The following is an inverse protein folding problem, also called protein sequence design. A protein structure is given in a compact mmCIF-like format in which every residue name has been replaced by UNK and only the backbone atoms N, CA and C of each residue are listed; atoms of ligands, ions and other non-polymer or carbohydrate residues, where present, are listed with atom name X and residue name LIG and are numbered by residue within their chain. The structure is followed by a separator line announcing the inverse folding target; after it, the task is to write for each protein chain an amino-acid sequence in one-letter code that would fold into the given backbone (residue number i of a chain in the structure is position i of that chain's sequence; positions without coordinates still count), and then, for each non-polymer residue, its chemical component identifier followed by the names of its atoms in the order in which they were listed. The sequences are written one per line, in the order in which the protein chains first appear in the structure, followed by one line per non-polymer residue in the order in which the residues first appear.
data_IF_828966064141
#
_entry.id   IF_828966064141
#
_cell.length_a   1.000
_cell.length_b   1.000
_cell.length_c   1.000
_cell.angle_alpha   90.00
_cell.angle_beta   90.00
_cell.angle_gamma   90.00
#
_symmetry.space_group_name_H-M   'P 1'
#
loop_
_entity.id
_entity.type
_entity.pdbx_description
1 polymer ?
#
# COMPACT_ATOMS: atom_id res chain seq x y z
N UNK A 1 9.77 -24.31 14.12
CA UNK A 1 10.01 -22.82 14.77
C UNK A 1 10.95 -22.23 13.29
N UNK A 2 12.07 -22.46 12.83
CA UNK A 2 12.72 -21.62 11.71
C UNK A 2 11.24 -21.55 10.53
N UNK A 3 10.69 -22.84 9.95
CA UNK A 3 10.22 -22.62 9.34
C UNK A 3 9.02 -21.66 9.14
N UNK A 4 7.89 -21.43 10.93
CA UNK A 4 7.34 -21.02 10.86
C UNK A 4 7.72 -19.57 11.23
N UNK A 5 9.23 -19.13 11.39
CA UNK A 5 9.84 -17.82 11.34
C UNK A 5 9.80 -17.17 10.01
N UNK A 6 10.17 -18.52 8.72
CA UNK A 6 10.34 -18.13 7.17
C UNK A 6 8.83 -17.59 6.55
N UNK A 7 8.00 -18.12 6.81
CA UNK A 7 6.56 -17.85 6.44
C UNK A 7 5.96 -17.18 7.25
N UNK A 8 6.45 -16.78 8.89
CA UNK A 8 5.67 -15.56 9.24
C UNK A 8 6.47 -14.41 8.43
N UNK A 9 8.03 -14.42 8.16
CA UNK A 9 8.62 -13.20 8.11
C UNK A 9 8.13 -13.16 6.10
N UNK A 10 8.10 -13.89 5.31
CA UNK A 10 7.86 -13.57 4.25
C UNK A 10 6.12 -13.21 3.89
N UNK A 11 5.64 -13.47 5.32
CA UNK A 11 3.85 -13.04 5.26
C UNK A 11 4.11 -11.47 5.37
N UNK A 12 4.91 -11.16 6.68
CA UNK A 12 5.43 -9.79 6.72
C UNK A 12 5.96 -8.90 5.83
N UNK A 13 6.59 -9.29 5.18
CA UNK A 13 6.66 -8.88 4.02
C UNK A 13 5.96 -7.90 2.69
N UNK A 14 5.08 -9.43 2.59
CA UNK A 14 4.10 -9.47 1.36
C UNK A 14 2.99 -8.33 2.19
N UNK A 15 2.17 -8.51 3.40
CA UNK A 15 1.52 -7.46 3.96
C UNK A 15 2.13 -6.08 4.44
N UNK A 16 3.15 -5.53 4.42
CA UNK A 16 3.72 -4.61 4.22
C UNK A 16 4.14 -3.41 3.26
N UNK A 17 4.39 -4.46 1.33
CA UNK A 17 4.46 -4.10 0.62
C UNK A 17 3.12 -3.99 0.05
N UNK A 18 2.51 -5.04 0.16
CA UNK A 18 0.81 -4.69 -0.17
C UNK A 18 0.29 -3.25 -0.12
N UNK A 19 0.15 -2.65 1.87
CA UNK A 19 -0.05 -1.26 2.05
C UNK A 19 0.87 -0.09 1.53
N UNK A 20 2.27 -0.33 0.83
CA UNK A 20 3.28 0.44 0.33
C UNK A 20 2.94 0.89 -1.07
N UNK A 21 2.63 -0.75 -1.78
CA UNK A 21 2.24 -0.07 -2.96
C UNK A 21 0.64 0.41 -3.01
N UNK A 22 0.00 0.22 -2.36
CA UNK A 22 -1.25 1.19 -2.38
C UNK A 22 -0.89 3.12 -2.12
N UNK A 23 -0.06 3.00 -0.33
CA UNK A 23 0.38 4.03 -0.48
C UNK A 23 1.20 5.24 -1.54
N UNK A 24 1.89 4.39 -2.38
CA UNK A 24 2.45 5.01 -4.03
C UNK A 24 1.01 5.78 -4.40
N UNK A 25 0.48 5.37 -4.13
CA UNK A 25 -0.93 6.17 -5.40
C UNK A 25 -1.38 7.89 -4.74
N UNK A 26 -1.51 8.00 -3.06
CA UNK A 26 -1.50 9.00 -2.46
C UNK A 26 0.04 9.68 -2.52
N UNK A 27 1.03 9.29 -2.66
CA UNK A 27 2.45 10.14 -2.70
C UNK A 27 1.94 10.52 -4.36
N UNK A 28 1.71 9.87 -5.54
CA UNK A 28 1.65 9.95 -6.94
C UNK A 28 0.55 11.30 -6.68
N UNK A 29 -0.80 11.31 -5.82
CA UNK A 29 -1.45 12.48 -5.74
C UNK A 29 -1.14 13.58 -5.38
N UNK A 30 -0.09 13.51 -4.17
CA UNK A 30 0.45 14.72 -3.74
C UNK A 30 0.98 15.22 -4.63
N UNK A 31 2.10 14.57 -4.80
CA UNK A 31 2.87 15.20 -6.04
C UNK A 31 2.29 16.34 -7.55
N UNK A 32 1.23 15.51 -7.76
CA UNK A 32 0.09 16.34 -8.30
C UNK A 32 -0.57 17.72 -8.17
N UNK A 33 -1.48 17.85 -6.56
CA UNK A 33 -1.56 18.54 -6.07
C UNK A 33 -0.51 19.50 -5.86
N UNK A 34 0.54 18.89 -5.13
CA UNK A 34 1.38 20.06 -5.34
C UNK A 34 2.14 20.55 -6.52
N UNK A 35 2.53 20.06 -7.56
CA UNK A 35 2.63 20.74 -8.83
C UNK A 35 1.67 21.67 -9.54
N UNK A 36 0.14 21.31 -9.12
CA UNK A 36 -1.21 22.19 -9.71
C UNK A 36 -0.55 23.53 -9.03
N UNK A 37 -0.76 23.78 -7.59
CA UNK A 37 -0.63 24.21 -6.46
C UNK A 37 0.76 25.21 -7.03
N UNK A 38 1.65 24.67 -7.70
CA UNK A 38 3.23 25.30 -7.94
C UNK A 38 2.95 26.49 -9.34
N UNK A 39 2.37 25.48 -10.03
CA UNK A 39 1.72 26.21 -11.34
C UNK A 39 0.96 27.63 -11.27
N UNK A 40 0.14 27.28 -10.47
CA UNK A 40 -1.04 28.34 -10.57
C UNK A 40 -0.63 29.27 -9.66
N UNK A 41 -0.85 31.13 -10.04
CA UNK A 41 -0.62 32.36 -9.91
C UNK A 41 -1.67 32.46 -8.64
N UNK A 42 -1.35 33.02 -7.93
CA UNK A 42 -2.27 33.70 -6.68
C UNK A 42 -3.11 34.57 -7.28
N UNK A 43 -4.72 34.48 -7.27
CA UNK A 43 -5.54 35.64 -7.89
C UNK A 43 -5.87 35.64 -9.22
N UNK A 44 -5.62 34.50 -9.93
CA UNK A 44 -5.67 34.42 -11.57
C UNK A 44 -7.07 34.04 -12.23
N UNK A 45 -7.31 32.81 -10.85
CA UNK A 45 -8.69 31.89 -11.02
C UNK A 45 -9.01 32.36 -10.10
N UNK A 46 -10.42 32.84 -10.40
CA UNK A 46 -11.67 33.26 -9.41
C UNK A 46 -12.76 31.78 -9.49
N UNK A 47 -13.53 31.89 -8.80
CA UNK A 47 -14.96 30.76 -8.52
C UNK A 47 -14.57 29.25 -8.86
N UNK A 48 -13.11 28.94 -7.71
CA UNK A 48 -13.33 27.58 -8.49
C UNK A 48 -13.76 26.40 -7.31
N UNK A 49 -14.12 25.81 -7.82
CA UNK A 49 -15.01 24.61 -7.28
C UNK A 49 -14.34 23.39 -6.74
N UNK A 50 -14.20 23.21 -5.37
CA UNK A 50 -13.21 22.38 -4.60
C UNK A 50 -13.62 20.68 -5.16
N UNK A 51 -15.44 20.76 -5.56
CA UNK A 51 -15.35 19.28 -5.97
C UNK A 51 -14.99 19.17 -7.24
N UNK A 52 -14.66 19.62 -8.55
CA UNK A 52 -14.09 20.20 -9.77
C UNK A 52 -12.76 19.86 -9.77
N UNK A 53 -12.24 20.43 -9.11
CA UNK A 53 -10.66 20.59 -8.94
C UNK A 53 -10.12 19.01 -8.26
N UNK A 54 -10.93 18.79 -7.43
CA UNK A 54 -10.58 17.34 -6.93
C UNK A 54 -10.82 16.21 -7.79
N UNK A 55 -12.21 16.37 -8.10
CA UNK A 55 -12.05 15.14 -9.46
C UNK A 55 -11.28 15.27 -10.23
N UNK A 56 -10.58 16.54 -11.01
CA UNK A 56 -9.93 16.66 -12.01
C UNK A 56 -8.13 16.28 -11.80
N UNK A 57 -7.66 16.51 -10.26
CA UNK A 57 -6.58 15.89 -9.48
C UNK A 57 -6.30 14.60 -9.69
N UNK A 58 -7.69 14.09 -9.15
CA UNK A 58 -8.02 12.24 -8.66
C UNK A 58 -7.99 12.20 -10.06
N UNK A 59 -8.57 12.23 -10.87
CA UNK A 59 -8.51 11.69 -12.09
C UNK A 59 -7.13 11.65 -13.16
N UNK A 60 -6.34 12.95 -13.28
CA UNK A 60 -5.10 12.86 -13.78
C UNK A 60 -4.25 11.81 -12.68
N UNK A 61 -4.63 12.26 -11.40
CA UNK A 61 -3.81 11.16 -10.97
C UNK A 61 -3.62 10.01 -10.80
N UNK A 62 -4.68 9.08 -11.25
CA UNK A 62 -4.83 8.14 -11.77
C UNK A 62 -5.05 7.27 -13.35
N UNK A 63 -4.74 8.42 -13.82
CA UNK A 63 -4.74 8.21 -15.23
C UNK A 63 -3.21 8.22 -15.22
N UNK A 64 -2.35 9.15 -15.10
CA UNK A 64 -1.13 8.93 -15.06
C UNK A 64 -0.40 8.08 -14.70
N UNK A 65 -0.98 7.59 -13.37
CA UNK A 65 -0.29 6.42 -12.63
C UNK A 65 -0.29 4.85 -13.45
N UNK A 66 -1.34 4.61 -13.84
CA UNK A 66 -1.96 3.31 -14.46
C UNK A 66 -1.71 3.67 -16.13
N UNK A 67 -2.50 4.60 -17.02
CA UNK A 67 -2.75 4.13 -18.19
C UNK A 67 -1.38 4.88 -18.75
N UNK A 68 -1.17 5.96 -18.18
CA UNK A 68 0.63 6.59 -19.40
C UNK A 68 2.01 5.21 -18.82
N UNK A 69 1.56 4.78 -17.49
CA UNK A 69 2.30 3.82 -17.18
C UNK A 69 2.41 2.32 -18.10
N UNK A 70 1.37 1.69 -18.31
CA UNK A 70 0.86 0.60 -19.20
C UNK A 70 1.38 0.97 -20.82
N UNK A 71 1.01 2.23 -21.49
CA UNK A 71 1.64 2.70 -22.83
C UNK A 71 2.94 2.80 -22.83
N UNK A 72 3.61 3.49 -22.49
CA UNK A 72 4.87 3.93 -22.23
C UNK A 72 6.11 3.23 -21.88
N UNK A 73 5.78 1.97 -20.86
CA UNK A 73 6.88 1.07 -20.53
C UNK A 73 8.29 1.54 -20.22
N UNK A 74 8.38 2.27 -19.78
CA UNK A 74 9.79 4.02 -20.04
C UNK A 74 10.92 3.25 -19.09
N UNK A 75 10.13 2.45 -18.08
CA UNK A 75 11.36 1.94 -16.71
C UNK A 75 11.30 0.64 -16.87
N UNK A 76 12.51 -0.09 -16.81
CA UNK A 76 12.95 -1.39 -16.72
C UNK A 76 12.04 -2.22 -15.67
N UNK A 77 11.68 -1.29 -14.80
CA UNK A 77 10.61 -1.96 -13.66
C UNK A 77 9.19 -1.99 -14.01
N UNK A 78 8.55 -1.44 -15.09
CA UNK A 78 6.97 -1.31 -15.51
C UNK A 78 6.52 -2.52 -15.17
N UNK A 79 7.23 -3.64 -16.06
CA UNK A 79 6.74 -4.76 -16.44
C UNK A 79 6.03 -5.59 -15.22
N UNK A 80 6.74 -5.83 -13.70
CA UNK A 80 7.02 -6.22 -12.88
C UNK A 80 5.79 -5.52 -12.11
N UNK A 81 5.86 -4.17 -12.17
CA UNK A 81 4.65 -3.27 -11.47
C UNK A 81 3.62 -3.48 -11.70
N UNK A 82 3.70 -4.30 -13.15
CA UNK A 82 2.23 -3.91 -13.76
C UNK A 82 1.28 -5.52 -13.69
N UNK A 83 2.31 -6.67 -13.37
CA UNK A 83 2.21 -7.82 -12.74
C UNK A 83 1.33 -7.90 -11.13
N UNK A 84 2.29 -6.67 -10.62
CA UNK A 84 2.14 -6.51 -9.51
C UNK A 84 0.84 -5.76 -9.17
N UNK A 85 0.59 -5.22 -9.45
CA UNK A 85 -0.49 -4.39 -9.70
C UNK A 85 -1.88 -4.99 -10.31
N UNK A 86 -1.67 -5.93 -10.85
CA UNK A 86 -2.72 -6.95 -11.16
C UNK A 86 -3.35 -8.06 -10.24
N UNK A 87 -2.25 -8.39 -9.63
CA UNK A 87 -2.57 -9.69 -8.63
C UNK A 87 -2.48 -8.93 -7.47
N UNK A 88 -2.48 -7.58 -7.17
CA UNK A 88 -2.61 -6.71 -5.47
C UNK A 88 -4.44 -6.04 -5.87
N UNK A 89 -4.57 -6.25 -6.55
CA UNK A 89 -6.06 -5.19 -7.20
C UNK A 89 -5.44 -3.91 -7.37
N UNK A 90 -4.59 -3.40 -7.20
CA UNK A 90 -4.02 -1.98 -7.25
C UNK A 90 -5.03 -0.87 -7.64
N UNK A 91 -5.39 -1.17 -9.11
CA UNK A 91 -5.83 -0.50 -9.76
C UNK A 91 -7.23 -0.30 -9.72
N UNK A 92 -8.17 -1.11 -9.29
CA UNK A 92 -9.69 -1.76 -8.66
C UNK A 92 -9.82 -0.74 -7.58
N UNK A 93 -8.35 -0.89 -6.60
CA UNK A 93 -8.53 -0.50 -5.64
C UNK A 93 -8.77 0.84 -5.26
N UNK A 94 -7.78 1.88 -5.99
CA UNK A 94 -7.23 3.02 -6.33
C UNK A 94 -8.77 3.70 -7.00
N UNK A 95 -9.40 3.08 -8.16
CA UNK A 95 -10.94 3.36 -8.81
C UNK A 95 -11.48 3.39 -7.56
N UNK A 96 -12.04 2.33 -6.67
CA UNK A 96 -13.20 2.20 -5.51
C UNK A 96 -12.74 3.61 -4.46
N UNK A 97 -11.22 3.89 -4.08
CA UNK A 97 -11.10 5.17 -3.83
C UNK A 97 -11.61 6.36 -4.01
N UNK A 98 -11.12 6.72 -5.35
CA UNK A 98 -11.50 7.68 -6.11
C UNK A 98 -12.83 7.99 -6.54
N UNK A 99 -13.68 6.61 -6.53
CA UNK A 99 -14.94 7.00 -6.45
C UNK A 99 -15.51 7.55 -5.26
N UNK A 100 -15.10 6.71 -4.30
CA UNK A 100 -15.93 7.08 -2.68
C UNK A 100 -15.38 8.37 -2.23
N UNK A 101 -14.11 8.98 -2.58
CA UNK A 101 -13.85 10.45 -1.85
C UNK A 101 -14.57 11.27 -2.65
N UNK A 102 -14.87 11.41 -4.18
CA UNK A 102 -15.49 11.86 -4.73
C UNK A 102 -17.37 12.02 -4.44
N UNK A 103 -17.88 10.90 -4.08
CA UNK A 103 -19.46 10.73 -3.92
C UNK A 103 -19.03 11.30 -2.00
N UNK A 104 -18.14 11.27 -1.50
CA UNK A 104 -18.28 12.06 0.16
C UNK A 104 -18.11 13.79 -0.30
N UNK A 105 -17.12 14.24 -1.11
CA UNK A 105 -16.41 15.21 -1.09
C UNK A 105 -18.50 16.21 -1.90
N UNK A 106 -18.95 15.14 -2.55
CA UNK A 106 -20.17 15.93 -3.42
C UNK A 106 -21.04 16.81 -2.52
N UNK A 107 -20.68 15.77 -1.19
CA UNK A 107 -22.14 16.02 -0.12
C UNK A 107 -21.57 17.31 0.72
N UNK A 108 -20.13 17.73 0.99
CA UNK A 108 -19.91 18.61 1.67
C UNK A 108 -20.12 20.44 1.70
N UNK A 109 -20.98 20.71 2.76
CA UNK A 109 -21.30 22.36 2.91
C UNK A 109 -20.14 22.85 2.60
N UNK A 110 -20.12 24.05 1.81
CA UNK A 110 -18.22 25.16 2.21
C UNK A 110 -18.85 25.77 3.18
N UNK A 111 -17.77 25.80 3.84
CA UNK A 111 -18.17 26.37 5.15
C UNK A 111 -16.22 27.21 5.77
N UNK A 112 -16.26 28.16 6.07
CA UNK A 112 -14.94 29.26 6.04
C UNK A 112 -13.81 28.17 7.49
N UNK A 113 -14.63 27.26 7.89
CA UNK A 113 -13.82 26.32 8.57
C UNK A 113 -13.53 25.26 8.09
N UNK A 114 -12.13 24.61 8.46
CA UNK A 114 -12.30 23.38 7.70
C UNK A 114 -13.00 22.22 8.10
N UNK A 115 -13.53 21.36 6.99
CA UNK A 115 -14.09 20.38 7.23
C UNK A 115 -13.22 19.23 7.75
N UNK A 116 -13.78 17.84 8.38
CA UNK A 116 -13.13 16.92 8.97
C UNK A 116 -12.45 15.94 7.34
N UNK A 117 -11.66 16.81 7.04
CA UNK A 117 -11.37 15.76 5.75
C UNK A 117 -10.28 14.23 6.03
N UNK A 118 -9.85 14.45 7.45
CA UNK A 118 -9.12 13.36 7.98
C UNK A 118 -10.01 12.18 8.24
N UNK A 119 -11.35 12.47 8.83
CA UNK A 119 -12.58 11.25 9.06
C UNK A 119 -12.92 10.90 7.95
N UNK A 120 -13.13 11.91 6.89
CA UNK A 120 -13.70 11.33 5.22
C UNK A 120 -12.29 10.47 4.84
N UNK A 121 -11.33 10.63 4.76
CA UNK A 121 -10.35 10.16 4.43
C UNK A 121 -10.02 8.94 4.72
N UNK A 122 -10.00 8.42 6.12
CA UNK A 122 -9.78 7.22 7.08
C UNK A 122 -10.83 6.46 6.75
N UNK A 123 -11.80 6.69 6.68
CA UNK A 123 -13.25 6.03 6.36
C UNK A 123 -13.43 5.47 4.83
N UNK A 124 -12.49 6.31 4.07
CA UNK A 124 -12.98 5.98 2.97
C UNK A 124 -11.66 4.50 2.85
N UNK A 125 -10.09 4.45 3.01
CA UNK A 125 -9.49 3.91 3.17
C UNK A 125 -9.64 2.98 3.88
N UNK A 126 -10.78 2.79 5.00
CA UNK A 126 -10.96 1.54 5.89
C UNK A 126 -11.98 0.57 5.35
N UNK A 127 -12.94 1.55 4.35
CA UNK A 127 -14.05 0.72 3.83
C UNK A 127 -13.87 0.01 2.39
N UNK A 128 -12.67 0.08 2.10
CA UNK A 128 -11.78 -0.34 0.76
C UNK A 128 -11.80 -1.71 0.61
N UNK A 129 -12.32 -2.69 -0.20
CA UNK A 129 -12.52 -3.79 0.11
C UNK A 129 -11.48 -4.28 -0.33
N UNK A 130 -10.17 -3.53 -1.64
CA UNK A 130 -9.43 -4.01 -2.11
C UNK A 130 -7.93 -3.79 -0.66
N UNK A 131 -8.04 -2.70 -0.45
CA UNK A 131 -6.69 -2.18 0.66
C UNK A 131 -7.14 -3.19 1.88
N UNK A 132 -8.03 -3.79 2.35
CA UNK A 132 -8.10 -4.75 3.05
C UNK A 132 -7.78 -6.24 3.14
N UNK A 133 -7.48 -6.09 1.90
CA UNK A 133 -7.74 -8.28 1.60
C UNK A 133 -6.25 -8.26 0.98
N UNK A 134 -5.43 -9.27 1.44
CA UNK A 134 -4.16 -9.44 0.59
C UNK A 134 -4.29 -10.52 -0.76
N UNK A 135 -4.17 -10.42 -1.77
CA UNK A 135 -4.38 -10.93 -2.79
C UNK A 135 -6.15 -10.91 -3.14
N UNK A 136 -6.79 -10.25 -2.85
CA UNK A 136 -8.44 -10.00 -2.85
C UNK A 136 -9.26 -11.44 -1.47
N UNK A 137 -8.54 -12.02 -0.61
CA UNK A 137 -9.02 -12.91 -0.32
C UNK A 137 -8.65 -13.51 1.07
N UNK A 138 -7.53 -12.69 1.58
CA UNK A 138 -6.56 -12.74 2.61
C UNK A 138 -7.19 -11.10 3.88
N UNK A 139 -7.85 -11.57 4.83
CA UNK A 139 -8.00 -10.16 5.63
C UNK A 139 -6.66 -9.90 6.06
N UNK A 140 -5.76 -8.41 5.56
CA UNK A 140 -4.51 -8.09 5.85
C UNK A 140 -4.92 -7.75 8.04
N UNK A 141 -6.09 -6.86 8.54
CA UNK A 141 -5.91 -6.68 9.85
C UNK A 141 -5.22 -8.56 10.44
N UNK A 142 -6.01 -8.85 10.18
CA UNK A 142 -6.00 -10.54 10.85
C UNK A 142 -4.32 -11.60 10.78
N UNK A 143 -3.90 -10.76 9.83
CA UNK A 143 -2.34 -11.35 9.37
C UNK A 143 -2.05 -10.51 10.05
N UNK A 144 -2.28 -9.21 10.32
CA UNK A 144 -0.99 -8.19 11.27
C UNK A 144 -0.99 -8.46 12.67
N UNK A 145 -2.20 -9.18 12.92
CA UNK A 145 -2.39 -9.46 14.47
C UNK A 145 -1.58 -10.64 14.87
N UNK A 146 -2.09 -11.74 13.93
CA UNK A 146 -0.66 -13.06 14.16
C UNK A 146 0.59 -12.86 14.04
N UNK A 147 0.89 -12.18 13.00
CA UNK A 147 1.92 -11.78 12.77
C UNK A 147 3.29 -10.79 14.01
N UNK A 148 2.13 -10.56 14.67
CA UNK A 148 2.60 -9.46 15.58
C UNK A 148 2.70 -10.12 17.20
N UNK A 149 1.87 -11.52 17.52
CA UNK A 149 1.92 -12.39 17.84
C UNK A 149 3.52 -13.41 18.14
N UNK A 150 3.54 -13.59 16.86
CA UNK A 150 4.52 -15.04 16.44
C UNK A 150 6.10 -14.44 17.83
N UNK A 151 6.71 -13.26 17.64
CA UNK A 151 7.57 -13.34 18.70
C UNK A 151 7.38 -14.04 20.03
N UNK A 152 6.17 -13.62 20.50
CA UNK A 152 5.64 -14.56 22.17
C UNK A 152 5.86 -15.97 21.50
N UNK A 153 5.18 -16.32 20.71
CA UNK A 153 4.87 -17.43 20.09
C UNK A 153 6.15 -18.69 19.83
N UNK A 154 7.19 -17.43 19.85
CA UNK A 154 8.75 -18.41 19.47
C UNK A 154 9.25 -18.39 20.95
N UNK A 155 9.37 -17.50 21.87
CA UNK A 155 9.79 -17.80 23.14
C UNK A 155 9.47 -19.16 23.78
N UNK A 156 7.68 -18.89 23.89
CA UNK A 156 6.60 -20.16 24.19
C UNK A 156 7.37 -21.45 23.76
N UNK A 157 7.43 -21.11 22.34
CA UNK A 157 7.99 -22.53 21.80
C UNK A 157 9.48 -22.88 21.88
N UNK A 158 10.01 -22.20 22.31
CA UNK A 158 11.71 -22.22 22.55
C UNK A 158 11.57 -23.17 24.38
N UNK A 159 10.97 -22.46 24.92
CA UNK A 159 10.33 -22.91 26.51
C UNK A 159 10.13 -24.31 26.34
N UNK A 160 9.01 -24.55 25.72
CA UNK A 160 8.07 -25.75 25.51
C UNK A 160 9.15 -27.00 25.07
N UNK A 161 10.14 -26.85 24.09
CA UNK A 161 11.41 -27.22 23.89
C UNK A 161 12.07 -27.80 24.90
N UNK A 162 12.63 -27.05 25.72
CA UNK A 162 13.73 -27.05 26.97
C UNK A 162 13.16 -28.05 28.03
N UNK A 163 11.86 -27.39 28.23
CA UNK A 163 11.07 -28.79 29.21
C UNK A 163 10.93 -30.09 28.77
N UNK A 164 10.66 -30.29 27.33
CA UNK A 164 10.26 -31.57 26.65
C UNK A 164 11.78 -32.41 26.18
N UNK A 165 12.69 -31.45 26.33
CA UNK A 165 13.89 -31.92 26.68
C UNK A 165 14.36 -32.69 27.81
N UNK A 166 14.42 -32.06 29.07
CA UNK A 166 14.34 -32.72 30.27
C UNK A 166 13.24 -33.61 30.56
N UNK A 167 12.00 -33.64 30.20
CA UNK A 167 11.33 -34.56 30.34
C UNK A 167 11.50 -35.94 30.16
N UNK A 168 12.39 -35.89 29.09
CA UNK A 168 12.49 -37.07 28.40
C UNK A 168 14.11 -37.65 28.75
N UNK A 169 15.26 -36.64 29.29
CA UNK A 169 15.81 -37.21 29.91
C UNK A 169 15.90 -37.86 31.16
N UNK A 170 15.21 -37.07 32.18
CA UNK A 170 15.13 -37.34 33.21
C UNK A 170 14.69 -39.20 33.98
N UNK A 171 13.71 -39.81 33.01
CA UNK A 171 13.52 -40.75 32.96
C UNK A 171 14.86 -42.32 32.89
N UNK A 172 15.73 -41.41 31.74
CA UNK A 172 17.08 -42.18 31.70
C UNK A 172 18.31 -42.24 32.82
N UNK A 173 17.92 -41.18 33.63
CA UNK A 173 18.67 -41.33 34.61
C UNK A 173 18.14 -42.15 35.57
N UNK A 174 17.37 -42.78 35.52
CA UNK A 174 16.43 -44.18 36.80
C UNK A 174 16.88 -45.32 36.07
N UNK A 175 18.31 -45.55 35.08
CA UNK A 175 18.62 -47.18 35.17
C UNK A 175 20.37 -47.05 35.31
N UNK A 176 20.71 -46.21 36.11
CA UNK A 176 21.58 -45.91 36.92
C UNK A 176 22.16 -46.55 37.56
N UNK A 177 23.51 -47.65 37.51
CA UNK A 177 23.49 -48.90 38.80
C UNK A 177 25.30 -48.13 39.11
N UNK A 178 24.94 -48.04 40.18
CA UNK A 178 26.20 -47.57 40.77
C UNK A 178 27.47 -48.43 40.71
N UNK A 179 26.99 -49.64 40.53
CA UNK A 179 28.39 -50.83 40.73
C UNK A 179 28.87 -51.01 39.41
N UNK A 180 28.00 -50.36 37.96
CA UNK A 180 28.38 -50.16 36.99
C UNK A 180 28.34 -49.01 36.57
N UNK A 181 30.01 -48.83 36.68
CA UNK A 181 30.44 -47.08 36.46
C UNK A 181 30.59 -46.46 34.94
N UNK A 182 30.38 -47.87 33.92
CA UNK A 182 30.70 -47.48 32.42
C UNK A 182 29.34 -47.21 32.02
N UNK A 183 28.12 -47.85 32.64
CA UNK A 183 27.29 -47.87 31.98
C UNK A 183 26.40 -46.71 32.28
N UNK A 184 26.54 -46.50 33.60
CA UNK A 184 26.36 -44.94 34.53
C UNK A 184 26.77 -43.82 33.80
N UNK A 185 28.35 -44.15 33.28
CA UNK A 185 28.55 -42.73 32.49
C UNK A 185 28.02 -42.71 30.84
N UNK A 186 27.61 -43.88 30.44
CA UNK A 186 27.02 -44.07 29.18
C UNK A 186 25.51 -43.03 29.44
N UNK A 187 25.06 -43.44 30.29
CA UNK A 187 23.44 -42.65 30.61
C UNK A 187 23.38 -41.26 31.02
N UNK A 188 24.56 -41.04 31.79
CA UNK A 188 25.06 -39.33 32.16
C UNK A 188 25.15 -38.81 31.24
N UNK A 189 26.30 -39.21 30.27
CA UNK A 189 26.46 -38.61 28.83
C UNK A 189 25.21 -38.24 27.78
N UNK A 190 24.44 -38.98 27.56
CA UNK A 190 23.16 -39.34 26.86
C UNK A 190 22.08 -38.10 27.25
N UNK A 191 21.98 -38.14 29.01
CA UNK A 191 21.60 -36.72 29.54
C UNK A 191 21.98 -35.88 29.14
N UNK A 192 23.43 -35.76 29.33
CA UNK A 192 24.22 -34.09 28.78
C UNK A 192 23.56 -33.72 27.50
N UNK A 193 23.67 -34.52 26.77
CA UNK A 193 23.84 -34.51 25.23
C UNK A 193 22.22 -33.97 24.96
N UNK A 194 20.96 -34.18 25.42
CA UNK A 194 20.03 -34.14 25.80
C UNK A 194 19.04 -32.60 26.43
N UNK A 195 19.70 -32.76 27.25
CA UNK A 195 19.49 -31.39 28.12
C UNK A 195 20.30 -30.43 26.88
N UNK A 196 21.42 -30.51 26.32
CA UNK A 196 22.17 -29.29 25.71
C UNK A 196 21.26 -29.28 24.56
N UNK A 197 20.76 -30.22 23.78
CA UNK A 197 20.12 -30.11 22.74
C UNK A 197 19.10 -29.23 22.88
N UNK A 198 18.15 -29.50 24.18
CA UNK A 198 17.11 -28.60 24.75
C UNK A 198 17.23 -27.03 25.15
N UNK A 199 18.60 -27.07 25.24
CA UNK A 199 19.02 -25.57 25.34
C UNK A 199 18.69 -24.73 24.18
N UNK A 200 19.83 -25.84 23.44
CA UNK A 200 20.23 -24.96 21.97
C UNK A 200 18.44 -24.52 21.54
N UNK A 201 17.75 -25.47 21.72
CA UNK A 201 16.19 -24.96 21.04
C UNK A 201 15.88 -23.74 22.01
N UNK A 202 15.95 -23.29 23.14
CA UNK A 202 15.36 -22.15 23.78
C UNK A 202 16.22 -21.17 23.21
N UNK A 203 17.15 -21.33 23.06
CA UNK A 203 18.58 -20.02 22.68
C UNK A 203 17.33 -19.69 20.95
N UNK A 204 17.48 -20.82 20.48
CA UNK A 204 17.22 -20.14 19.32
C UNK A 204 15.45 -19.72 19.22
N UNK A 205 14.48 -19.94 20.04
CA UNK A 205 13.54 -19.45 20.11
C UNK A 205 13.21 -18.06 20.61
N UNK A 206 14.55 -17.12 21.68
CA UNK A 206 14.69 -16.50 21.89
C UNK A 206 15.34 -15.40 20.77
N UNK A 207 16.35 -16.65 19.51
CA UNK A 207 16.78 -15.33 18.64
C UNK A 207 15.96 -15.33 17.51
N UNK A 208 15.08 -16.59 17.29
CA UNK A 208 14.34 -15.94 16.49
C UNK A 208 12.84 -15.32 16.75
N UNK A 209 12.41 -14.96 18.00
CA UNK A 209 11.81 -14.17 18.27
C UNK A 209 12.38 -12.47 18.44
N UNK A 210 13.53 -12.43 18.81
CA UNK A 210 14.27 -10.95 18.75
C UNK A 210 14.64 -10.57 16.81
N UNK A 211 14.59 -11.19 16.53
CA UNK A 211 14.38 -10.83 14.68
C UNK A 211 13.48 -10.79 14.24
N UNK A 212 12.26 -11.68 14.99
CA UNK A 212 10.93 -11.18 14.13
C UNK A 212 10.45 -9.72 14.62
N UNK A 213 10.81 -9.14 16.19
CA UNK A 213 10.51 -8.02 16.91
C UNK A 213 11.16 -7.23 15.94
N UNK A 214 12.29 -7.20 15.35
CA UNK A 214 12.78 -6.19 14.68
C UNK A 214 12.03 -6.06 12.48
N UNK A 215 11.54 -7.44 12.12
CA UNK A 215 11.19 -7.13 11.53
C UNK A 215 9.55 -6.98 11.42
N UNK A 216 9.33 -6.64 12.56
CA UNK A 216 7.89 -6.27 12.85
C UNK A 216 7.76 -4.74 12.64
N UNK A 217 8.91 -4.53 13.17
CA UNK A 217 8.97 -2.94 13.33
C UNK A 217 9.18 -2.25 12.70
N UNK A 218 10.04 -2.49 11.48
CA UNK A 218 10.75 -2.22 10.01
C UNK A 218 9.57 -2.29 9.15
N UNK A 219 9.33 -3.43 9.47
CA UNK A 219 8.40 -3.51 8.06
C UNK A 219 6.61 -3.80 8.73
N UNK A 220 6.77 -2.24 9.35
CA UNK A 220 4.96 -1.96 9.97
C UNK A 220 4.04 -1.35 8.83
N UNK A 221 3.05 -2.06 8.77
CA UNK A 221 1.93 -1.78 7.89
C UNK A 221 1.27 -0.78 8.28
N UNK A 222 0.74 -0.41 9.79
CA UNK A 222 -0.05 0.69 10.38
C UNK A 222 1.08 2.56 10.20
N UNK A 223 2.36 2.52 10.29
CA UNK A 223 2.98 3.63 10.12
C UNK A 223 2.31 3.66 8.68
N UNK A 224 2.89 2.84 7.78
CA UNK A 224 2.46 3.22 6.07
C UNK A 224 1.04 3.36 5.72
N UNK A 225 0.49 2.87 6.78
CA UNK A 225 -1.20 3.07 6.10
C UNK A 225 -1.50 4.55 6.99
N UNK A 226 -0.89 4.93 8.21
CA UNK A 226 -1.27 6.48 8.90
C UNK A 226 -0.51 7.67 7.49
N UNK A 227 0.86 7.18 7.22
CA UNK A 227 1.31 8.09 6.38
C UNK A 227 0.88 8.46 5.04
N UNK A 228 0.03 7.42 4.68
CA UNK A 228 -0.44 7.22 3.48
C UNK A 228 -1.57 8.36 3.65
N UNK A 229 -2.65 7.85 4.85
CA UNK A 229 -3.84 8.44 5.43
C UNK A 229 -3.40 10.22 4.97
N UNK A 230 -2.51 10.23 6.43
CA UNK A 230 -1.96 11.88 5.98
C UNK A 230 -1.54 12.89 5.14
N UNK A 231 -0.64 12.17 4.05
CA UNK A 231 -0.49 12.28 3.01
C UNK A 231 -1.17 12.90 1.81
N UNK A 232 -2.59 12.02 2.19
CA UNK A 232 -3.92 12.12 1.22
C UNK A 232 -4.73 13.25 1.39
N UNK A 233 -5.09 13.41 3.30
CA UNK A 233 -5.04 14.51 4.07
C UNK A 233 -4.98 15.77 3.52
N UNK A 234 -3.28 15.73 3.47
CA UNK A 234 -2.57 16.81 3.46
C UNK A 234 -3.05 17.72 1.76
N UNK A 235 -3.52 16.63 0.90
CA UNK A 235 -3.21 16.93 -0.56
C UNK A 235 -4.77 17.32 -0.55
N UNK A 236 -5.63 17.16 -0.09
CA UNK A 236 -6.99 17.46 -0.14
C UNK A 236 -6.98 18.88 0.65
N UNK A 237 -6.74 19.10 2.11
CA UNK A 237 -6.64 20.26 2.40
C UNK A 237 -6.59 21.71 1.84
N UNK A 238 -4.53 21.40 0.75
CA UNK A 238 -4.41 22.41 0.17
C UNK A 238 -5.12 22.74 -1.17
N UNK A 239 -5.75 21.50 -1.33
CA UNK A 239 -7.15 21.58 -2.61
C UNK A 239 -8.15 22.63 -1.60
N UNK A 240 -8.68 22.86 -0.75
CA UNK A 240 -9.32 22.86 0.10
C UNK A 240 -9.52 24.31 0.33
N UNK A 241 -7.87 24.46 0.61
CA UNK A 241 -7.72 26.26 1.01
C UNK A 241 -7.34 26.94 -0.40
N UNK A 242 -7.40 26.40 -1.66
CA UNK A 242 -7.11 26.98 -3.12
C UNK A 242 -8.90 27.05 -3.37
N UNK A 243 -10.01 26.28 -3.40
CA UNK A 243 -11.23 26.70 -3.57
C UNK A 243 -12.11 28.33 -2.95
N UNK A 244 -12.81 28.06 -3.73
CA UNK A 244 -13.81 29.22 -3.57
C UNK A 244 -15.16 29.00 -2.95
N UNK A 245 -15.68 27.79 -3.80
CA UNK A 245 -16.85 27.09 -3.61
C UNK A 245 -16.65 25.65 -3.56
N UNK A 246 -18.03 25.15 -3.27
CA UNK A 246 -18.47 23.59 -3.33
C UNK A 246 -19.39 23.47 -4.44
N UNK A 247 -19.59 24.16 -5.26
CA UNK A 247 -21.15 24.14 -6.21
C UNK A 247 -19.96 22.76 -7.19
N UNK A 248 -21.24 21.81 -7.81
CA UNK A 248 -21.36 20.85 -8.63
C UNK A 248 -21.76 21.29 -10.01
N UNK A 249 -21.29 21.48 -10.44
CA UNK A 249 -21.43 22.16 -11.97
C UNK A 249 -22.26 21.03 -12.88
N UNK A 250 -23.54 21.48 -12.94
CA UNK A 250 -24.63 20.77 -13.53
C UNK A 250 -24.60 20.88 -14.91
N UNK A 251 -24.44 21.63 -15.56
CA UNK A 251 -24.12 21.98 -17.10
C UNK A 251 -22.97 21.97 -17.75
N UNK A 252 -22.10 20.77 -17.30
CA UNK A 252 -21.00 20.78 -18.57
C UNK A 252 -20.88 18.82 -18.55
N UNK A 253 -20.92 19.09 -20.21
CA UNK A 253 -21.23 17.34 -20.75
C UNK A 253 -20.16 17.07 -20.51
N UNK A 254 -18.95 17.51 -20.28
CA UNK A 254 -17.57 16.73 -20.07
C UNK A 254 -17.64 16.15 -18.44
N UNK A 255 -18.77 16.22 -17.57
CA UNK A 255 -18.72 15.81 -16.45
C UNK A 255 -19.58 14.25 -16.44
N UNK A 256 -19.69 13.56 -16.83
CA UNK A 256 -20.62 12.50 -16.62
C UNK A 256 -20.25 11.72 -15.32
N UNK A 257 -21.20 11.78 -14.35
CA UNK A 257 -20.90 10.94 -13.18
C UNK A 257 -20.84 9.36 -12.99
N UNK A 258 -21.09 9.12 -14.40
CA UNK A 258 -21.58 7.46 -14.42
C UNK A 258 -20.15 6.54 -15.31
N UNK A 259 -19.85 7.93 -16.02
CA UNK A 259 -18.78 7.38 -17.17
C UNK A 259 -17.39 7.24 -16.23
N UNK A 260 -17.33 5.97 -16.50
CA UNK A 260 -15.76 5.32 -15.98
C UNK A 260 -14.64 6.16 -16.24
N UNK A 261 -13.71 6.72 -14.67
CA UNK A 261 -12.88 7.64 -15.01
C UNK A 261 -11.60 7.19 -16.03
N UNK A 262 -12.20 5.73 -16.90
CA UNK A 262 -10.98 5.12 -17.63
C UNK A 262 -11.42 5.79 -19.45
N UNK A 263 -12.61 5.95 -19.29
CA UNK A 263 -13.03 6.19 -20.56
C UNK A 263 -12.96 7.55 -20.27
N UNK A 264 -13.60 8.51 -19.90
CA UNK A 264 -13.55 10.13 -19.52
C UNK A 264 -12.39 10.54 -20.11
N UNK A 265 -11.22 10.20 -19.45
CA UNK A 265 -10.06 10.77 -20.05
C UNK A 265 -9.45 9.74 -20.96
N UNK A 266 -9.57 8.77 -21.32
CA UNK A 266 -9.28 7.85 -22.82
C UNK A 266 -10.14 8.57 -23.49
N UNK A 267 -11.45 9.61 -23.76
CA UNK A 267 -11.82 10.55 -24.66
C UNK A 267 -11.15 11.84 -24.80
N UNK A 268 -10.84 12.19 -23.69
CA UNK A 268 -9.96 13.89 -23.16
C UNK A 268 -8.84 12.96 -24.22
N UNK A 269 -8.02 12.45 -23.32
CA UNK A 269 -6.52 12.30 -24.36
C UNK A 269 -6.91 11.90 -25.95
N UNK A 270 -7.98 10.95 -26.17
CA UNK A 270 -7.75 10.90 -27.70
C UNK A 270 -8.26 12.70 -28.24
N UNK A 271 -9.68 13.21 -27.84
CA UNK A 271 -9.92 14.33 -28.34
C UNK A 271 -8.32 15.37 -28.21
N UNK A 272 -7.44 15.56 -26.84
CA UNK A 272 -5.78 16.11 -27.12
C UNK A 272 -5.24 15.43 -28.21
N UNK A 273 -5.58 14.23 -28.61
CA UNK A 273 -4.55 13.62 -29.93
C UNK A 273 -5.25 14.20 -31.41
N UNK A 274 -6.01 14.31 -30.97
CA UNK A 274 -7.10 14.67 -32.25
C UNK A 274 -6.41 16.08 -32.71
N UNK A 275 -6.57 16.95 -31.47
CA UNK A 275 -6.95 18.27 -32.00
C UNK A 275 -5.42 18.56 -31.81
N UNK A 276 -4.56 18.33 -31.16
CA UNK A 276 -3.07 18.12 -31.97
C UNK A 276 -2.69 17.60 -33.60
N UNK A 277 -3.10 16.82 -33.79
CA UNK A 277 -3.20 16.52 -34.98
C UNK A 277 -3.79 17.10 -36.22
N UNK A 278 -4.87 17.77 -36.05
CA UNK A 278 -5.43 18.83 -36.47
C UNK A 278 -4.74 20.13 -36.89
N UNK A 279 -3.99 20.64 -35.34
CA UNK A 279 -3.39 21.55 -35.46
C UNK A 279 -1.70 21.05 -36.52
N UNK A 280 -1.40 20.46 -36.37
CA UNK A 280 -0.39 19.67 -37.43
C UNK A 280 -0.34 19.43 -38.92
N UNK A 281 -1.68 19.16 -39.21
CA UNK A 281 -2.52 19.30 -40.62
C UNK A 281 -2.06 20.90 -41.37
N UNK A 282 -2.47 21.95 -40.50
CA UNK A 282 -2.90 23.39 -40.76
C UNK A 282 -1.20 23.97 -40.85
N UNK A 283 -0.14 23.22 -40.30
CA UNK A 283 0.86 23.84 -40.61
C UNK A 283 1.28 23.23 -41.78
N UNK A 284 1.10 22.25 -42.36
CA UNK A 284 1.63 21.23 -43.53
C UNK A 284 0.82 21.91 -44.60
N UNK A 285 -0.20 22.27 -44.54
CA UNK A 285 -0.39 22.89 -45.42
C UNK A 285 -0.79 24.25 -45.78
N UNK A 286 -0.42 25.00 -44.55
CA UNK A 286 0.61 26.49 -44.94
C UNK A 286 2.17 26.33 -45.06
N UNK A 287 2.69 25.38 -45.12
CA UNK A 287 3.42 25.33 -45.74
C UNK A 287 3.67 24.72 -47.51
N UNK A 288 3.24 23.86 -47.71
CA UNK A 288 2.69 23.95 -48.70
C UNK A 288 2.44 24.69 -49.68
N UNK A 289 1.08 25.84 -49.59
CA UNK A 289 0.83 26.95 -49.98
C UNK A 289 2.10 28.06 -49.97
N UNK A 290 3.02 27.90 -48.92
CA UNK A 290 4.46 28.97 -48.98
C UNK A 290 5.41 28.88 -50.33
N UNK A 291 5.37 26.96 -50.52
CA UNK A 291 6.59 26.31 -51.35
C UNK A 291 5.66 26.30 -52.95
N UNK A 292 4.87 26.73 -53.08
CA UNK A 292 3.76 26.75 -54.40
C UNK A 292 3.67 28.53 -54.76
N UNK A 293 4.13 29.67 -53.78
CA UNK A 293 4.09 30.61 -54.15
C UNK A 293 5.43 31.07 -54.17
N UNK A 294 6.63 30.48 -54.13
CA UNK A 294 7.75 30.68 -54.88
C UNK A 294 7.91 30.00 -55.94
#
# INVERSE_FOLDING_TARGET
MVLTFVVGSVARILVWYTVSRHAWFAKEFEKRVNKFIESEQPGDVKNVSFYALTKQQLEKAFYEAFEIRDRMHRRKGDKIMIAADRIYLVKQGCAWLVRDILKQVKFLKWHDNNPKLINITKATFQQNPCFNRLFGFIPVGSLNDVLSILPGMFVIGGIFGTFMGIVNGLPKLGGMDINDAEMSKQIMDGFLFEVSFAMNSSIMGIFLSVLMTFLNTIFSPDKVFSNMVDRFENSLDLLWYRSDNNDYPRDVEAFDEHRDPAEALASESLNREISKGARSRDLDDLKTRKTKAS
#
